data_IF_571155366743
#
_entry.id   IF_571155366743
#
_cell.length_a   1.000
_cell.length_b   1.000
_cell.length_c   1.000
_cell.angle_alpha   90.00
_cell.angle_beta   90.00
_cell.angle_gamma   90.00
#
_symmetry.space_group_name_H-M   'P 1'
#
loop_
_entity.id
_entity.type
_entity.pdbx_description
1 polymer ?
#
# COMPACT_ATOMS: atom_id res chain seq x y z
N UNK A 1 5.35 7.45 15.14
CA UNK A 1 4.65 6.66 15.19
C UNK A 1 2.72 7.21 14.96
N UNK A 2 2.45 8.16 15.59
CA UNK A 2 1.02 8.45 15.30
C UNK A 2 0.77 9.10 13.88
N UNK A 3 1.92 9.78 13.63
CA UNK A 3 2.25 10.58 12.20
C UNK A 3 2.09 9.43 11.37
N UNK A 4 2.77 8.81 10.99
CA UNK A 4 2.79 7.55 9.75
C UNK A 4 1.65 7.01 9.84
N UNK A 5 1.22 6.37 11.10
CA UNK A 5 -0.42 5.89 11.04
C UNK A 5 -1.41 6.82 10.12
N UNK A 6 -1.44 8.18 10.66
CA UNK A 6 -2.44 9.08 9.93
C UNK A 6 -1.89 9.35 8.58
N UNK A 7 -0.86 9.31 8.04
CA UNK A 7 -0.46 9.41 6.73
C UNK A 7 -0.51 8.23 6.13
N UNK A 8 -0.45 6.94 6.61
CA UNK A 8 -0.57 6.09 5.84
C UNK A 8 -1.81 5.09 5.56
N UNK A 9 -2.78 5.81 6.29
CA UNK A 9 -4.20 5.36 5.98
C UNK A 9 -5.18 6.29 5.48
N UNK A 10 -4.41 7.44 5.21
CA UNK A 10 -5.22 8.84 5.04
C UNK A 10 -6.64 9.15 5.60
N UNK A 11 -7.97 8.14 4.61
CA UNK A 11 -9.22 8.72 4.85
C UNK A 11 -9.55 7.01 5.03
N UNK A 12 -8.98 5.67 4.21
CA UNK A 12 -9.13 4.48 3.82
C UNK A 12 -9.43 4.11 5.27
N UNK A 13 -10.55 3.12 5.77
CA UNK A 13 -10.93 2.23 6.35
C UNK A 13 -10.35 1.28 6.92
N UNK A 14 -9.42 0.70 6.46
CA UNK A 14 -8.54 -0.58 6.49
C UNK A 14 -8.22 -1.08 7.46
N UNK A 15 -7.26 -0.45 8.22
CA UNK A 15 -7.15 -0.81 9.83
C UNK A 15 -8.49 -0.84 10.74
N UNK A 16 -9.47 -0.25 10.36
CA UNK A 16 -10.59 -0.65 11.05
C UNK A 16 -11.29 -1.38 11.14
N UNK A 17 -11.86 -2.20 9.36
CA UNK A 17 -12.14 -3.43 9.13
C UNK A 17 -11.35 -4.12 9.26
N UNK A 18 -10.40 -4.44 9.39
CA UNK A 18 -9.16 -5.65 9.84
C UNK A 18 -9.76 -5.84 11.47
N UNK A 19 -9.58 -4.59 12.31
CA UNK A 19 -9.46 -4.66 13.75
C UNK A 19 -10.73 -5.29 14.05
N UNK A 20 -12.39 -4.97 13.25
CA UNK A 20 -13.42 -5.86 13.71
C UNK A 20 -13.29 -7.16 13.26
N UNK A 21 -12.58 -7.45 12.18
CA UNK A 21 -12.57 -8.59 11.81
C UNK A 21 -11.81 -9.71 12.61
N UNK A 22 -10.60 -9.25 13.49
CA UNK A 22 -9.78 -9.77 14.13
C UNK A 22 -9.84 -9.60 15.55
N UNK A 23 -11.49 -8.91 16.01
CA UNK A 23 -12.06 -8.66 17.36
C UNK A 23 -11.05 -7.83 18.38
N UNK A 24 -10.14 -7.04 17.48
CA UNK A 24 -9.09 -6.03 18.12
C UNK A 24 -10.28 -4.49 18.44
N UNK A 25 -10.15 -4.15 20.02
CA UNK A 25 -10.96 -2.84 19.84
C UNK A 25 -10.62 -1.41 19.19
N UNK A 26 -9.37 -1.52 18.92
CA UNK A 26 -8.67 -0.23 18.01
C UNK A 26 -7.97 -0.40 16.73
N UNK A 27 -8.22 0.02 15.80
CA UNK A 27 -7.09 -0.18 14.53
C UNK A 27 -5.84 0.36 14.52
N UNK A 28 -6.02 1.55 15.39
CA UNK A 28 -4.46 2.45 15.75
C UNK A 28 -3.57 0.57 16.44
N UNK A 29 -4.04 0.42 17.45
CA UNK A 29 -3.48 -0.92 18.21
C UNK A 29 -2.89 -2.21 17.16
N UNK A 30 -3.90 -2.35 16.23
CA UNK A 30 -3.33 -3.47 15.10
C UNK A 30 -2.63 -2.77 14.56
N UNK A 31 -2.58 -1.05 13.84
CA UNK A 31 -1.33 -1.06 13.22
C UNK A 31 -0.10 -0.98 13.75
N UNK A 32 0.34 -0.40 15.09
CA UNK A 32 1.04 -0.52 15.89
C UNK A 32 1.97 -2.02 16.29
N UNK A 33 0.81 -3.15 16.32
CA UNK A 33 1.29 -4.46 16.46
C UNK A 33 1.88 -4.77 15.14
N UNK A 34 1.06 -4.48 13.95
CA UNK A 34 2.00 -4.89 12.88
C UNK A 34 2.91 -3.80 12.81
N UNK A 35 3.27 -3.16 12.48
CA UNK A 35 4.29 -2.42 12.04
C UNK A 35 5.21 -1.65 13.17
N UNK A 36 4.93 -2.29 14.09
CA UNK A 36 5.97 -1.42 15.79
C UNK A 36 7.15 -2.17 15.63
N UNK A 37 7.59 -3.27 14.76
CA UNK A 37 9.09 -3.71 14.74
C UNK A 37 9.59 -3.17 13.51
N UNK A 38 9.02 -2.38 12.33
CA UNK A 38 9.71 -1.74 11.55
C UNK A 38 9.64 -0.50 11.54
N UNK A 39 9.28 0.43 12.61
CA UNK A 39 8.86 1.43 13.00
C UNK A 39 10.05 2.23 14.09
N UNK A 40 10.65 3.31 13.86
CA UNK A 40 11.49 3.77 15.31
C UNK A 40 11.19 4.91 15.76
N UNK A 41 10.66 5.59 16.48
CA UNK A 41 10.44 6.72 17.11
C UNK A 41 11.77 8.07 16.22
N UNK A 42 10.91 9.28 16.16
CA UNK A 42 11.88 10.28 15.37
C UNK A 42 12.52 9.94 14.18
N UNK A 43 12.77 8.88 13.71
CA UNK A 43 13.01 8.17 12.49
C UNK A 43 12.17 7.52 11.08
N UNK A 44 10.64 6.90 11.57
CA UNK A 44 10.19 6.58 10.50
C UNK A 44 10.29 5.04 10.27
N UNK A 45 10.19 4.44 9.37
CA UNK A 45 10.54 3.19 8.80
C UNK A 45 11.99 3.09 8.55
N UNK A 46 12.01 1.81 9.07
CA UNK A 46 13.44 1.37 9.00
C UNK A 46 13.81 0.10 8.29
N UNK A 47 12.47 -0.15 8.27
CA UNK A 47 12.77 -1.87 7.19
C UNK A 47 11.70 -1.76 6.76
N UNK A 48 11.78 -1.16 5.38
CA UNK A 48 10.39 -0.90 4.69
C UNK A 48 10.12 -2.27 4.18
N UNK A 49 11.09 -3.12 3.35
CA UNK A 49 10.02 -4.45 2.83
C UNK A 49 9.08 -4.91 4.10
N UNK A 50 9.12 -5.04 5.40
CA UNK A 50 8.34 -5.46 6.36
C UNK A 50 6.90 -4.56 6.72
N UNK A 51 7.17 -2.91 6.52
CA UNK A 51 6.16 -2.42 6.65
C UNK A 51 4.90 -3.02 5.89
N UNK A 52 3.69 -2.86 6.35
CA UNK A 52 2.34 -2.89 5.82
C UNK A 52 1.72 -1.36 5.57
N UNK A 53 1.02 -1.28 4.68
CA UNK A 53 0.40 -0.06 4.36
C UNK A 53 -1.42 -0.62 4.84
N UNK A 54 -1.43 -2.00 3.90
CA UNK A 54 -2.72 -2.86 4.26
C UNK A 54 -2.38 -4.16 4.86
N UNK A 55 -3.48 -4.71 5.68
CA UNK A 55 -3.74 -5.90 6.17
C UNK A 55 -5.57 -5.86 5.87
N UNK A 56 -5.57 -7.64 5.16
CA UNK A 56 -7.14 -7.67 5.30
C UNK A 56 -7.12 -9.38 4.57
N UNK A 57 -8.22 -10.08 4.44
CA UNK A 57 -8.50 -11.29 3.36
C UNK A 57 -8.75 -11.45 2.26
N UNK A 58 -8.76 -10.13 1.47
CA UNK A 58 -8.28 -10.04 0.22
C UNK A 58 -7.48 -11.37 -0.25
N UNK A 59 -6.77 -11.36 -1.52
CA UNK A 59 -5.33 -12.04 -1.61
C UNK A 59 -4.25 -11.29 -1.94
N UNK A 60 -3.51 -11.23 -1.39
CA UNK A 60 -2.22 -10.40 -1.76
C UNK A 60 -1.89 -10.44 -3.03
N UNK A 61 -1.59 -8.84 -3.78
CA UNK A 61 -0.65 -9.04 -5.01
C UNK A 61 0.29 -9.49 -5.16
N UNK A 62 0.63 -10.71 -6.17
CA UNK A 62 1.76 -11.40 -6.64
C UNK A 62 2.40 -10.01 -7.74
N UNK A 63 3.18 -9.00 -7.09
CA UNK A 63 4.06 -8.11 -7.89
C UNK A 63 5.05 -9.03 -8.51
N UNK A 64 5.05 -8.92 -10.35
CA UNK A 64 6.26 -9.76 -11.13
C UNK A 64 6.51 -8.42 -11.68
N UNK A 65 6.77 -7.18 -11.34
CA UNK A 65 7.42 -6.55 -12.35
C UNK A 65 7.49 -4.99 -11.59
N UNK A 66 8.71 -3.82 -11.73
CA UNK A 66 7.96 -2.44 -11.11
C UNK A 66 8.75 -1.98 -12.48
N UNK A 67 8.76 -0.82 -13.14
CA UNK A 67 9.41 -0.35 -14.10
C UNK A 67 9.13 1.46 -13.88
N UNK A 68 10.51 1.94 -14.01
CA UNK A 68 10.43 3.75 -13.49
C UNK A 68 10.85 4.41 -14.86
N UNK A 69 10.49 5.33 -15.14
CA UNK A 69 10.29 6.40 -15.97
C UNK A 69 10.34 7.46 -15.67
N UNK A 70 11.65 8.20 -14.80
CA UNK A 70 11.37 9.60 -13.85
C UNK A 70 10.65 9.55 -12.58
N UNK A 71 9.59 10.15 -12.81
CA UNK A 71 8.63 10.05 -11.63
C UNK A 71 7.35 9.27 -12.03
N UNK A 72 7.46 9.03 -13.02
CA UNK A 72 6.32 7.70 -13.75
C UNK A 72 6.45 5.76 -12.91
N UNK A 73 6.20 5.30 -12.27
CA UNK A 73 6.02 4.11 -11.91
C UNK A 73 4.93 3.08 -12.64
N UNK A 74 5.40 1.81 -13.20
CA UNK A 74 4.68 1.09 -13.58
C UNK A 74 4.63 -0.03 -12.63
N UNK A 75 3.90 -0.57 -12.03
CA UNK A 75 3.47 -2.27 -11.96
C UNK A 75 2.74 -2.75 -12.22
N UNK A 76 3.19 -4.01 -12.34
CA UNK A 76 3.10 -5.46 -12.88
C UNK A 76 2.31 -6.49 -11.52
N UNK A 77 1.55 -7.03 -11.86
CA UNK A 77 1.04 -8.50 -11.25
C UNK A 77 0.51 -9.34 -11.90
N UNK A 78 0.18 -10.35 -11.04
CA UNK A 78 -0.33 -11.97 -11.31
C UNK A 78 -1.45 -11.69 -11.16
N UNK A 79 -2.67 -12.00 -12.13
CA UNK A 79 -3.84 -12.36 -11.16
C UNK A 79 -3.82 -14.19 -11.85
N UNK A 80 -4.60 -15.01 -10.48
CA UNK A 80 -4.85 -16.51 -10.87
C UNK A 80 -6.14 -16.56 -11.97
N UNK A 81 -6.03 -17.69 -12.82
CA UNK A 81 -6.93 -18.11 -14.00
C UNK A 81 -7.81 -18.59 -12.94
N UNK A 82 -8.82 -18.36 -13.55
CA UNK A 82 -10.23 -18.59 -13.52
C UNK A 82 -10.88 -17.99 -11.94
N UNK A 83 -11.12 -16.63 -12.35
CA UNK A 83 -11.56 -15.59 -11.00
C UNK A 83 -12.38 -14.87 -11.24
N UNK A 84 -13.66 -14.88 -10.02
CA UNK A 84 -14.80 -14.21 -10.27
C UNK A 84 -14.72 -12.63 -11.19
N UNK A 85 -15.71 -11.75 -11.72
CA UNK A 85 -15.97 -10.59 -11.91
C UNK A 85 -15.48 -10.04 -11.03
N UNK A 86 -16.21 -10.13 -9.41
CA UNK A 86 -16.28 -8.73 -8.46
C UNK A 86 -14.67 -9.37 -7.80
N UNK A 87 -13.72 -10.67 -8.07
CA UNK A 87 -12.44 -10.49 -7.74
C UNK A 87 -11.27 -9.58 -8.92
N UNK A 88 -11.81 -9.76 -9.83
CA UNK A 88 -11.29 -8.55 -11.25
C UNK A 88 -11.45 -7.01 -11.17
N UNK A 89 -12.57 -6.84 -10.25
CA UNK A 89 -13.07 -5.21 -10.42
C UNK A 89 -12.61 -5.20 -9.18
N UNK A 90 -11.55 -5.32 -8.14
CA UNK A 90 -11.26 -4.90 -6.90
C UNK A 90 -10.42 -3.65 -7.10
N UNK A 91 -10.55 -2.66 -6.02
CA UNK A 91 -9.95 -1.20 -6.68
C UNK A 91 -8.58 -1.54 -6.40
N UNK A 92 -7.58 -0.72 -6.99
CA UNK A 92 -5.79 -0.26 -6.78
C UNK A 92 -5.58 0.70 -6.18
N UNK A 93 -4.90 0.28 -5.26
CA UNK A 93 -4.38 1.50 -4.19
C UNK A 93 -2.57 1.18 -3.98
N UNK A 94 -2.15 2.17 -4.12
CA UNK A 94 -0.49 2.26 -3.80
C UNK A 94 -0.27 3.40 -2.79
N UNK A 95 0.34 2.50 -1.88
CA UNK A 95 0.78 3.42 -0.87
C UNK A 95 2.64 3.49 -1.10
N UNK A 96 3.12 4.62 -0.48
CA UNK A 96 4.77 4.77 -1.13
C UNK A 96 5.32 5.12 -0.10
N UNK A 97 6.81 5.52 0.04
CA UNK A 97 7.85 6.34 0.76
C UNK A 97 8.93 6.92 -0.67
N UNK A 98 9.85 8.03 -0.39
CA UNK A 98 10.67 8.34 -0.85
C UNK A 98 11.85 7.96 0.27
N UNK A 99 12.79 6.99 -0.04
CA UNK A 99 13.78 6.67 0.78
C UNK A 99 14.30 7.93 1.63
N UNK A 100 14.28 8.76 1.29
CA UNK A 100 14.85 9.90 2.09
C UNK A 100 13.53 10.85 3.26
N UNK A 101 12.70 10.18 2.68
CA UNK A 101 11.67 10.51 3.87
C UNK A 101 10.45 9.35 4.72
N UNK A 102 11.95 8.61 5.75
CA UNK A 102 10.78 7.20 6.19
C UNK A 102 9.99 7.68 6.61
N UNK A 103 9.42 8.79 7.48
CA UNK A 103 8.62 9.19 8.11
C UNK A 103 7.07 9.48 7.57
N UNK A 104 7.29 9.88 6.18
CA UNK A 104 6.08 10.74 5.57
C UNK A 104 5.36 9.50 4.66
N UNK A 105 4.81 8.58 4.83
CA UNK A 105 4.36 7.76 4.10
C UNK A 105 3.33 8.65 2.94
N UNK A 106 2.48 7.90 1.57
CA UNK A 106 2.04 8.72 0.99
C UNK A 106 1.12 7.46 0.11
N UNK A 107 -0.14 8.09 -0.31
CA UNK A 107 -1.31 7.03 -0.71
C UNK A 107 -1.70 7.83 -2.10
N UNK A 108 -1.60 6.69 -3.22
CA UNK A 108 -2.60 7.12 -4.14
C UNK A 108 -3.63 6.06 -4.10
N UNK A 109 -4.76 6.89 -4.61
CA UNK A 109 -6.14 6.08 -3.99
C UNK A 109 -7.31 6.31 -5.64
N UNK A 110 -7.14 7.37 -6.18
CA UNK A 110 -8.02 7.76 -6.78
C UNK A 110 -7.59 7.09 -8.10
N UNK A 111 -6.85 5.93 -8.34
CA UNK A 111 -6.37 5.14 -9.47
C UNK A 111 -7.55 4.51 -10.27
N UNK A 112 -8.11 4.65 -11.65
CA UNK A 112 -8.97 4.11 -12.58
C UNK A 112 -8.77 2.33 -13.12
N UNK A 113 -7.49 2.09 -12.24
CA UNK A 113 -7.64 0.78 -13.06
C UNK A 113 -7.46 -0.22 -11.69
N UNK A 114 -8.21 -1.28 -11.84
CA UNK A 114 -8.67 -2.57 -11.76
C UNK A 114 -8.07 -3.57 -11.06
N UNK A 115 -8.34 -4.36 -10.44
CA UNK A 115 -7.23 -5.47 -10.03
C UNK A 115 -6.92 -6.38 -11.23
N UNK A 116 -8.18 -6.83 -12.15
CA UNK A 116 -8.11 -7.49 -13.50
C UNK A 116 -7.17 -6.65 -14.71
N UNK A 117 -7.16 -5.71 -14.70
CA UNK A 117 -6.17 -5.09 -15.36
C UNK A 117 -4.31 -5.23 -15.34
N UNK A 118 -4.06 -6.18 -14.38
CA UNK A 118 -2.78 -6.65 -14.09
C UNK A 118 -1.47 -5.81 -14.05
N UNK A 119 -1.85 -4.44 -14.68
CA UNK A 119 -1.10 -3.93 -14.54
C UNK A 119 -1.35 -2.25 -14.01
N UNK A 120 -0.32 -1.15 -13.71
CA UNK A 120 -1.00 0.19 -12.85
C UNK A 120 0.23 0.95 -13.45
N UNK A 121 -0.20 1.90 -14.01
CA UNK A 121 0.76 3.76 -14.36
C UNK A 121 0.54 4.23 -13.33
N UNK A 122 1.18 5.12 -12.05
CA UNK A 122 1.06 6.04 -11.74
C UNK A 122 2.13 7.06 -12.10
N UNK A 123 2.09 8.65 -11.78
CA UNK A 123 2.93 9.13 -11.41
C UNK A 123 3.02 9.60 -9.90
N UNK A 124 4.55 9.30 -9.23
CA UNK A 124 4.47 10.23 -7.90
C UNK A 124 5.00 11.56 -8.02
N UNK A 125 4.15 12.14 -7.43
CA UNK A 125 4.74 13.64 -7.44
C UNK A 125 6.35 13.71 -7.11
N UNK A 126 6.72 14.85 -7.24
CA UNK A 126 8.53 15.09 -6.81
C UNK A 126 8.32 15.51 -5.52
N UNK A 127 7.63 16.12 -5.40
CA UNK A 127 7.39 16.81 -3.73
C UNK A 127 9.24 17.68 -2.95
N UNK A 128 9.19 17.48 -4.16
CA UNK A 128 10.94 18.93 -4.15
C UNK A 128 12.38 17.54 -3.76
N UNK A 129 12.02 15.86 -4.26
CA UNK A 129 13.02 15.15 -4.26
C UNK A 129 13.77 15.20 -5.27
N UNK A 130 15.23 14.88 -5.68
CA UNK A 130 16.00 15.40 -6.52
C UNK A 130 15.48 13.76 -7.37
N UNK A 131 15.61 14.10 -8.75
CA UNK A 131 15.30 13.10 -10.00
C UNK A 131 16.34 11.69 -9.60
N UNK A 132 15.67 10.59 -9.51
CA UNK A 132 16.30 9.63 -9.14
C UNK A 132 16.12 9.09 -7.79
N UNK A 133 15.71 9.36 -6.90
CA UNK A 133 15.38 8.84 -5.43
C UNK A 133 14.53 7.71 -5.51
N UNK A 134 15.28 6.94 -4.19
CA UNK A 134 14.61 5.82 -4.67
C UNK A 134 13.06 5.52 -3.90
N UNK A 135 12.28 4.72 -4.51
CA UNK A 135 11.10 4.81 -4.41
C UNK A 135 11.05 3.18 -3.35
N UNK A 136 9.78 3.33 -2.58
CA UNK A 136 9.39 2.04 -1.42
C UNK A 136 7.62 2.20 -1.74
N UNK A 137 7.55 1.25 -2.75
CA UNK A 137 6.22 1.23 -3.12
C UNK A 137 5.31 0.04 -2.65
N UNK A 138 3.92 0.08 -2.10
CA UNK A 138 3.44 -0.56 -1.79
C UNK A 138 2.19 -0.84 -2.46
N UNK A 139 1.84 -1.80 -3.14
CA UNK A 139 0.26 -2.28 -3.99
C UNK A 139 -0.41 -2.74 -3.12
N UNK A 140 -1.48 -2.85 -3.09
CA UNK A 140 -2.65 -3.32 -2.51
C UNK A 140 -4.20 -2.98 -2.93
N UNK A 141 -4.72 -4.09 -3.16
CA UNK A 141 -6.07 -4.22 -3.42
C UNK A 141 -7.74 -3.90 -2.23
N UNK A 142 -8.39 -3.30 -2.52
CA UNK A 142 -9.77 -3.18 -1.76
C UNK A 142 -10.97 -3.35 -2.52
N UNK A 143 -11.76 -4.29 -1.90
CA UNK A 143 -13.12 -4.41 -2.97
C UNK A 143 -14.21 -2.92 -3.26
N UNK A 144 -15.10 -3.16 -3.61
CA UNK A 144 -15.70 -2.01 -4.43
C UNK A 144 -16.18 -1.20 -3.05
N UNK A 145 -16.76 -1.61 -2.29
CA UNK A 145 -17.29 -1.13 -1.28
C UNK A 145 -16.85 -0.60 -0.14
N UNK A 146 -14.88 -0.83 -0.15
CA UNK A 146 -14.30 -0.55 0.91
C UNK A 146 -14.60 -1.56 2.13
N UNK A 147 -15.14 -3.01 2.20
CA UNK A 147 -15.90 -3.54 3.34
C UNK A 147 -14.33 -4.49 3.57
N UNK A 148 -13.92 -4.94 2.55
CA UNK A 148 -12.35 -6.09 2.64
C UNK A 148 -11.17 -5.02 1.82
N UNK A 149 -10.11 -5.29 2.33
CA UNK A 149 -8.74 -5.19 1.52
C UNK A 149 -7.83 -6.38 1.49
N UNK A 150 -6.71 -6.28 0.54
CA UNK A 150 -5.39 -7.56 0.74
C UNK A 150 -4.54 -6.70 1.59
N UNK A 151 -3.56 -7.72 2.32
CA UNK A 151 -1.95 -7.27 2.24
C UNK A 151 -1.75 -6.79 0.81
N UNK A 152 -0.61 -5.58 2.06
CA UNK A 152 0.00 -5.08 0.58
C UNK A 152 1.58 -5.18 0.31
N UNK A 153 1.82 -5.67 -0.99
CA UNK A 153 2.87 -6.40 -1.60
C UNK A 153 3.86 -5.38 -1.93
N UNK A 154 5.23 -5.08 -1.29
CA UNK A 154 6.38 -4.84 -1.31
C UNK A 154 7.05 -4.32 -2.67
N UNK A 155 7.32 -3.57 -3.27
CA UNK A 155 8.42 -2.98 -4.07
C UNK A 155 9.67 -2.31 -4.23
N UNK A 156 10.53 -2.00 -4.70
CA UNK A 156 11.48 -1.16 -4.81
C UNK A 156 11.98 -0.33 -6.36
N UNK A 157 12.04 0.86 -6.27
CA UNK A 157 12.51 1.50 -7.89
C UNK A 157 12.83 2.79 -7.85
#
# INVERSE_FOLDING_TARGET
MWKVYRLAIGDLPIWRVMARETNMSKSDSLFHATNGGCLRPGVGVWAFPTFRFSVGTLDAPLITGIERDGWQVTIHWKNDEDRSEAYLAERVFIGYFYDSLPDSPQLIKDIPARRGDSSVTVNIPIAGQPDGTPLHVYLFFGDEQLNHFSPSGYASV
#
